data_IF_831441883181
#
_entry.id   IF_831441883181
#
_cell.length_a   1.000
_cell.length_b   1.000
_cell.length_c   1.000
_cell.angle_alpha   90.00
_cell.angle_beta   90.00
_cell.angle_gamma   90.00
#
_symmetry.space_group_name_H-M   'P 1'
#
loop_
_entity.id
_entity.type
_entity.pdbx_description
1 polymer ?
#
# COMPACT_ATOMS: atom_id res chain seq x y z
N UNK A 1 37.92 12.77 -42.56
CA UNK A 1 37.80 12.51 -41.25
C UNK A 1 36.77 13.74 -40.85
N UNK A 2 35.57 14.12 -41.12
CA UNK A 2 34.76 15.01 -40.39
C UNK A 2 33.05 13.98 -40.46
N UNK A 3 32.91 13.10 -40.84
CA UNK A 3 31.91 11.86 -40.50
C UNK A 3 31.39 11.37 -39.08
N UNK A 4 32.59 11.42 -38.25
CA UNK A 4 32.44 10.98 -36.98
C UNK A 4 31.95 11.60 -35.92
N UNK A 5 31.72 12.86 -36.14
CA UNK A 5 31.41 14.02 -35.37
C UNK A 5 29.90 14.62 -35.36
N UNK A 6 29.18 13.92 -36.24
CA UNK A 6 27.74 14.14 -36.64
C UNK A 6 26.72 13.14 -35.78
N UNK A 7 27.24 11.86 -35.33
CA UNK A 7 26.61 11.24 -34.38
C UNK A 7 26.42 11.09 -33.37
N UNK A 8 26.73 11.47 -32.58
CA UNK A 8 27.19 11.76 -30.95
C UNK A 8 25.78 12.93 -30.90
N UNK A 9 25.60 14.07 -31.69
CA UNK A 9 24.51 14.95 -31.73
C UNK A 9 23.07 14.73 -31.59
N UNK A 10 22.98 13.14 -32.51
CA UNK A 10 21.79 12.84 -32.40
C UNK A 10 21.08 11.67 -31.54
N UNK A 11 22.41 11.14 -30.63
CA UNK A 11 21.79 10.85 -29.75
C UNK A 11 21.41 11.71 -28.41
N UNK A 12 21.64 12.84 -28.44
CA UNK A 12 21.63 13.70 -27.20
C UNK A 12 19.77 14.51 -27.33
N UNK A 13 19.54 14.31 -28.61
CA UNK A 13 18.09 15.09 -28.56
C UNK A 13 16.64 13.63 -28.42
N UNK A 14 17.33 12.60 -28.03
CA UNK A 14 16.25 11.49 -27.93
C UNK A 14 15.53 11.34 -25.88
N UNK A 15 16.99 11.79 -25.40
CA UNK A 15 16.65 11.77 -23.73
C UNK A 15 15.52 12.42 -23.03
N UNK A 16 15.36 13.86 -24.19
CA UNK A 16 14.56 14.90 -23.31
C UNK A 16 12.73 14.45 -23.72
N UNK A 17 12.33 13.63 -23.56
CA UNK A 17 10.86 13.02 -23.62
C UNK A 17 10.44 12.16 -22.69
N UNK A 18 10.86 11.97 -21.48
CA UNK A 18 10.10 11.39 -20.36
C UNK A 18 9.01 12.25 -20.34
N UNK A 19 7.96 11.57 -20.19
CA UNK A 19 6.30 11.54 -19.84
C UNK A 19 6.14 12.60 -18.69
N UNK A 20 6.58 13.55 -18.07
CA UNK A 20 5.90 14.21 -17.54
C UNK A 20 4.25 13.95 -16.96
N UNK A 21 3.99 12.49 -16.93
CA UNK A 21 2.66 12.52 -16.59
C UNK A 21 2.21 13.37 -15.45
N UNK A 22 2.55 14.61 -15.72
CA UNK A 22 1.76 15.61 -14.87
C UNK A 22 0.14 14.89 -14.53
N UNK A 23 -0.09 14.02 -13.89
CA UNK A 23 -1.11 13.36 -13.52
C UNK A 23 -1.75 15.18 -12.54
N UNK A 24 -2.85 15.34 -13.41
CA UNK A 24 -3.34 16.18 -13.16
C UNK A 24 -4.51 15.46 -11.68
N UNK A 25 -3.97 15.85 -10.89
CA UNK A 25 -4.62 15.84 -9.43
C UNK A 25 -5.69 16.87 -9.38
N UNK A 26 -7.00 16.73 -10.02
CA UNK A 26 -7.95 17.39 -9.61
C UNK A 26 -8.72 17.07 -8.70
N UNK A 27 -8.63 17.39 -7.67
CA UNK A 27 -8.71 17.23 -6.17
C UNK A 27 -9.99 17.37 -5.94
N UNK A 28 -9.98 15.64 -6.34
CA UNK A 28 -10.41 14.32 -6.06
C UNK A 28 -10.85 14.03 -4.64
N UNK A 29 -11.83 14.43 -4.19
CA UNK A 29 -12.48 13.95 -2.48
C UNK A 29 -12.16 12.42 -2.33
N UNK A 30 -11.37 12.25 -1.73
CA UNK A 30 -11.58 10.83 -1.70
C UNK A 30 -12.50 10.39 -0.77
N UNK A 31 -12.98 9.10 -0.91
CA UNK A 31 -14.38 8.50 -0.30
C UNK A 31 -13.86 7.53 0.05
N UNK A 32 -14.42 6.84 0.91
CA UNK A 32 -14.27 5.45 1.75
C UNK A 32 -14.08 4.43 0.93
N UNK A 33 -15.13 4.52 -0.31
CA UNK A 33 -14.69 3.45 -2.09
C UNK A 33 -13.56 3.56 -2.61
N UNK A 34 -13.26 4.82 -2.69
CA UNK A 34 -12.17 5.06 -3.14
C UNK A 34 -10.47 4.56 -2.60
N UNK A 35 -10.44 4.96 -1.03
CA UNK A 35 -9.71 4.58 -0.07
C UNK A 35 -9.33 2.95 -0.26
N UNK A 36 -10.39 1.83 -0.19
CA UNK A 36 -10.71 0.65 -0.78
C UNK A 36 -9.79 0.28 -2.04
N UNK A 37 -10.47 0.83 -3.16
CA UNK A 37 -9.86 0.34 -4.40
C UNK A 37 -8.11 1.38 -4.43
N UNK A 38 -8.03 1.70 -3.94
CA UNK A 38 -6.61 2.37 -3.91
C UNK A 38 -5.35 1.45 -3.16
N UNK A 39 -5.88 1.05 -1.98
CA UNK A 39 -5.25 -0.17 -1.36
C UNK A 39 -5.20 -1.28 -2.19
N UNK A 40 -6.43 -1.93 -2.67
CA UNK A 40 -6.41 -2.99 -3.27
C UNK A 40 -5.36 -2.56 -4.53
N UNK A 41 -5.36 -1.96 -5.38
CA UNK A 41 -4.57 -1.43 -6.30
C UNK A 41 -3.19 -1.48 -5.67
N UNK A 42 -2.69 -1.13 -4.65
CA UNK A 42 -1.55 -0.72 -4.02
C UNK A 42 -1.17 -2.21 -3.68
N UNK A 43 -2.02 -3.54 -3.30
CA UNK A 43 -1.74 -4.68 -2.55
C UNK A 43 -1.40 -4.13 -1.36
N UNK A 44 -2.42 -3.25 -0.23
CA UNK A 44 -2.07 -2.92 1.02
C UNK A 44 -3.49 -3.24 1.73
N UNK A 45 -4.31 -4.51 1.18
CA UNK A 45 -5.35 -4.78 1.42
C UNK A 45 -5.28 -6.13 1.58
N UNK A 46 -5.21 -6.34 3.04
CA UNK A 46 -5.20 -7.30 3.73
C UNK A 46 -6.61 -8.44 4.16
N UNK A 47 -6.91 -9.29 3.01
CA UNK A 47 -8.95 -9.58 4.22
C UNK A 47 -8.70 -11.41 4.01
N UNK A 48 -9.32 -11.98 4.39
CA UNK A 48 -9.67 -13.44 4.89
C UNK A 48 -10.48 -13.48 5.23
N UNK A 49 -11.30 -14.76 5.61
CA UNK A 49 -12.38 -15.04 5.90
C UNK A 49 -12.79 -15.52 7.49
N UNK A 50 -10.99 -15.36 7.69
CA UNK A 50 -11.13 -16.07 8.87
C UNK A 50 -10.18 -14.78 9.80
N UNK A 51 -9.85 -13.58 9.60
CA UNK A 51 -9.96 -12.47 10.06
C UNK A 51 -11.21 -10.92 10.24
N UNK A 52 -10.37 -10.67 11.24
CA UNK A 52 -11.78 -9.22 11.67
C UNK A 52 -12.25 -8.19 10.08
N UNK A 53 -13.33 -8.23 9.72
CA UNK A 53 -13.43 -7.44 8.34
C UNK A 53 -13.08 -5.95 8.69
N UNK A 54 -12.31 -5.74 7.19
CA UNK A 54 -11.65 -4.26 7.41
C UNK A 54 -12.61 -3.23 7.77
N UNK A 55 -11.16 -2.15 8.04
CA UNK A 55 -11.92 -0.69 8.93
C UNK A 55 -11.76 0.19 7.95
N UNK A 56 -12.58 1.11 7.39
CA UNK A 56 -12.51 2.61 6.95
C UNK A 56 -13.33 3.61 8.21
N UNK A 57 -12.18 4.58 8.08
CA UNK A 57 -12.89 5.78 8.86
C UNK A 57 -11.94 7.11 8.86
N UNK A 58 -12.84 7.97 8.40
CA UNK A 58 -12.33 9.12 8.38
C UNK A 58 -12.09 10.04 9.68
N UNK A 59 -10.56 10.90 9.82
CA UNK A 59 -10.35 11.57 10.59
C UNK A 59 -10.21 12.97 10.25
N UNK A 60 -12.33 14.20 10.39
CA UNK A 60 -11.96 15.20 10.00
C UNK A 60 -11.36 16.79 10.55
N UNK A 61 -10.06 16.01 11.89
CA UNK A 61 -9.43 17.09 12.35
C UNK A 61 -8.22 17.08 11.23
N UNK A 62 -7.85 15.90 11.07
CA UNK A 62 -6.54 15.85 10.15
C UNK A 62 -6.60 15.80 8.31
N UNK A 63 -8.17 15.79 8.05
CA UNK A 63 -8.40 15.74 6.97
C UNK A 63 -7.98 14.13 6.43
N UNK A 64 -8.02 13.16 6.98
CA UNK A 64 -7.11 11.81 6.70
C UNK A 64 -8.17 10.81 6.69
N UNK A 65 -7.94 9.52 5.91
CA UNK A 65 -8.42 8.64 6.02
C UNK A 65 -7.52 7.30 6.17
N UNK A 66 -7.78 6.83 7.68
CA UNK A 66 -7.38 5.43 7.93
C UNK A 66 -8.30 4.47 7.44
N UNK A 67 -7.22 3.49 7.07
CA UNK A 67 -7.58 2.23 6.43
C UNK A 67 -6.86 1.04 7.25
N UNK A 68 -7.66 0.01 8.07
CA UNK A 68 -7.28 -1.42 8.85
C UNK A 68 -7.64 -2.39 7.89
N UNK A 69 -6.57 -2.70 7.76
CA UNK A 69 -6.75 -4.22 7.60
C UNK A 69 -6.23 -5.48 8.07
N UNK A 70 -6.56 -7.09 7.81
CA UNK A 70 -5.84 -7.60 8.46
C UNK A 70 -6.00 -8.97 7.64
N UNK A 71 -5.36 -9.95 7.40
CA UNK A 71 -5.13 -11.45 7.20
C UNK A 71 -4.72 -12.27 8.42
N UNK A 72 -5.38 -12.94 8.47
CA UNK A 72 -5.35 -14.39 9.40
C UNK A 72 -5.08 -15.96 8.84
N UNK A 73 -4.04 -16.25 9.62
CA UNK A 73 -2.79 -17.65 8.99
C UNK A 73 -2.54 -18.29 10.04
N UNK A 74 -2.98 -19.51 9.91
CA UNK A 74 -2.75 -20.69 10.81
C UNK A 74 -1.25 -21.12 10.35
N UNK A 75 -0.32 -20.78 11.49
CA UNK A 75 1.47 -21.40 11.29
C UNK A 75 1.63 -22.67 12.37
N UNK A 76 2.36 -23.51 12.05
CA UNK A 76 2.77 -24.69 12.30
C UNK A 76 4.12 -24.47 12.60
N UNK A 77 4.83 -24.84 13.97
CA UNK A 77 5.91 -25.27 14.01
C UNK A 77 7.05 -23.82 13.46
N UNK A 78 8.34 -23.71 14.14
CA UNK A 78 9.14 -22.46 14.31
C UNK A 78 8.80 -21.56 14.61
N UNK A 79 7.77 -21.11 13.89
CA UNK A 79 7.78 -19.58 14.68
C UNK A 79 7.04 -19.21 15.78
N UNK A 80 5.74 -20.59 16.00
CA UNK A 80 5.03 -20.42 17.30
C UNK A 80 6.50 -20.75 18.51
N UNK A 81 6.83 -20.00 19.19
CA UNK A 81 8.18 -20.61 20.05
C UNK A 81 7.39 -21.64 21.50
N UNK A 82 6.30 -21.92 21.43
CA UNK A 82 6.30 -22.90 22.86
C UNK A 82 4.43 -23.50 22.67
N UNK A 83 4.27 -23.64 21.24
CA UNK A 83 3.03 -24.28 21.14
C UNK A 83 3.09 -25.35 19.37
N UNK A 84 1.91 -26.44 19.30
CA UNK A 84 2.07 -26.72 18.25
C UNK A 84 1.46 -26.09 17.13
N UNK A 85 0.82 -25.08 17.65
CA UNK A 85 0.35 -24.37 16.57
C UNK A 85 0.29 -22.83 16.95
N UNK A 86 0.13 -21.79 16.19
CA UNK A 86 -0.62 -20.45 16.67
C UNK A 86 -0.99 -20.00 15.25
N UNK A 87 -1.77 -18.58 15.43
CA UNK A 87 -2.62 -17.90 14.47
C UNK A 87 -1.86 -16.77 14.50
N UNK A 88 -1.18 -16.31 13.07
CA UNK A 88 -0.79 -15.42 13.13
C UNK A 88 -1.34 -14.01 12.21
N UNK A 89 -1.82 -13.03 13.24
CA UNK A 89 -2.38 -12.10 12.50
C UNK A 89 -1.43 -10.92 11.74
N UNK A 90 -1.64 -10.24 10.83
CA UNK A 90 -0.82 -9.72 9.50
C UNK A 90 -1.97 -8.27 9.78
N UNK A 91 -1.56 -7.22 10.33
CA UNK A 91 -2.26 -6.37 9.94
C UNK A 91 -1.75 -5.14 8.55
N UNK A 92 -2.30 -4.29 8.30
CA UNK A 92 -1.75 -3.18 7.73
C UNK A 92 -2.70 -1.93 8.05
N UNK A 93 -2.09 -0.78 8.66
CA UNK A 93 -2.56 0.30 8.64
C UNK A 93 -2.12 1.58 7.21
N UNK A 94 -3.20 1.99 6.66
CA UNK A 94 -2.74 2.91 6.29
C UNK A 94 -3.46 4.26 6.68
N UNK A 95 -2.90 5.35 6.38
CA UNK A 95 -3.08 6.95 6.75
C UNK A 95 -2.94 7.54 5.14
N UNK A 96 -4.12 7.81 4.63
CA UNK A 96 -3.99 8.45 3.16
C UNK A 96 -5.06 9.81 3.78
N UNK A 97 -4.60 10.96 2.52
CA UNK A 97 -5.02 11.96 2.93
C UNK A 97 -6.23 12.35 1.51
N UNK A 98 -7.18 12.83 2.68
CA UNK A 98 -8.21 12.60 1.83
C UNK A 98 -8.30 13.86 0.81
N UNK A 99 -7.93 14.86 0.12
CA UNK A 99 -7.96 16.12 -0.56
C UNK A 99 -7.37 15.05 -1.50
N UNK A 100 -5.50 14.44 -1.69
CA UNK A 100 -5.25 14.17 -2.28
C UNK A 100 -5.28 12.79 -3.13
N UNK A 101 -5.90 12.19 -2.19
CA UNK A 101 -5.58 10.09 -2.26
C UNK A 101 -4.44 9.80 -2.04
N UNK A 102 -3.54 10.28 -1.24
CA UNK A 102 -2.26 10.37 -1.62
C UNK A 102 -1.89 9.23 -0.06
N UNK A 103 -1.17 8.27 0.08
CA UNK A 103 -0.93 7.17 0.76
C UNK A 103 -0.05 8.10 1.33
N UNK A 104 -0.59 8.54 3.08
CA UNK A 104 0.81 9.46 4.04
C UNK A 104 1.79 8.47 4.50
N UNK A 105 1.29 7.89 5.59
CA UNK A 105 1.52 6.50 6.23
C UNK A 105 1.30 4.96 5.42
N UNK A 106 2.18 3.68 5.52
CA UNK A 106 1.72 2.30 5.99
C UNK A 106 2.09 1.94 6.92
N UNK A 107 1.92 0.98 7.72
CA UNK A 107 1.94 0.41 9.08
C UNK A 107 1.87 -0.65 8.99
N UNK A 108 2.95 -2.11 8.83
CA UNK A 108 2.54 -3.32 8.83
C UNK A 108 3.21 -3.92 9.96
N UNK A 109 1.97 -5.06 10.89
CA UNK A 109 2.65 -5.60 11.91
C UNK A 109 2.06 -6.99 11.69
N UNK A 110 2.73 -7.96 12.45
CA UNK A 110 2.43 -9.40 12.79
C UNK A 110 2.21 -9.54 13.87
N UNK A 111 1.01 -10.61 14.66
CA UNK A 111 1.44 -10.58 15.61
C UNK A 111 1.00 -12.25 15.83
N UNK A 112 1.69 -12.83 16.74
CA UNK A 112 1.67 -14.50 16.91
C UNK A 112 0.47 -14.80 18.00
N UNK A 113 -0.42 -15.29 18.13
CA UNK A 113 -1.04 -15.98 18.92
C UNK A 113 -0.67 -17.21 19.16
N UNK A 114 -0.35 -18.01 20.03
CA UNK A 114 -0.25 -18.93 20.79
C UNK A 114 -1.85 -20.02 20.41
N UNK A 115 -1.72 -21.01 19.97
CA UNK A 115 -3.51 -21.99 20.53
C UNK A 115 -3.24 -22.29 21.26
N UNK A 116 -3.66 -22.39 23.03
CA UNK A 116 -3.80 -23.12 23.87
C UNK A 116 -4.63 -23.93 23.67
N UNK A 117 -4.57 -25.17 23.75
CA UNK A 117 -5.21 -26.42 23.61
C UNK A 117 -5.29 -26.85 25.23
#
# INVERSE_FOLDING_TARGET
MIFKCLLILIILSITNSSFAQTISSSNKITDSIHVVELAKKEKLFLYNNAASPPVVSFNKYKNEWKLVSTETNNVTGGDCKNSNGCIANHYIVLIIDAETGTIKSKQEKTTLQAILE
#
